data_IF_259785925553
#
_entry.id   IF_259785925553
#
_cell.length_a   1.000
_cell.length_b   1.000
_cell.length_c   1.000
_cell.angle_alpha   90.00
_cell.angle_beta   90.00
_cell.angle_gamma   90.00
#
_symmetry.space_group_name_H-M   'P 1'
#
loop_
_entity.id
_entity.type
_entity.pdbx_description
1 polymer ?
#
# COMPACT_ATOMS: atom_id res chain seq x y z
N UNK A 1 23.55 -4.24 -1.24
CA UNK A 1 22.94 -4.09 -2.91
C UNK A 1 22.99 -5.17 -3.77
N UNK A 2 22.03 -5.85 -3.95
CA UNK A 2 21.72 -7.47 -4.39
C UNK A 2 22.68 -8.15 -4.58
N UNK A 3 22.49 -9.52 -3.39
CA UNK A 3 23.80 -10.83 -3.59
C UNK A 3 23.56 -11.62 -4.24
N UNK A 4 22.66 -11.65 -5.03
CA UNK A 4 22.66 -12.42 -6.77
C UNK A 4 21.91 -11.05 -7.81
N UNK A 5 22.32 -11.74 -9.14
CA UNK A 5 21.86 -11.00 -10.74
C UNK A 5 19.96 -10.85 -10.17
N UNK A 6 19.44 -10.13 -10.04
CA UNK A 6 18.60 -9.23 -9.40
C UNK A 6 18.05 -8.87 -10.74
N UNK A 7 16.68 -8.79 -11.33
CA UNK A 7 16.14 -7.73 -11.98
C UNK A 7 15.66 -6.36 -11.50
N UNK A 8 17.04 -5.10 -11.20
CA UNK A 8 16.44 -4.64 -10.33
C UNK A 8 15.56 -3.41 -10.95
N UNK A 9 15.32 -3.34 -12.71
CA UNK A 9 14.22 -2.28 -12.85
C UNK A 9 12.68 -2.83 -12.87
N UNK A 10 13.12 -4.63 -12.60
CA UNK A 10 11.51 -4.96 -12.41
C UNK A 10 10.88 -4.93 -10.76
N UNK A 11 12.16 -4.60 -9.72
CA UNK A 11 11.88 -4.06 -8.40
C UNK A 11 11.36 -3.09 -8.04
N UNK A 12 12.50 -2.60 -8.88
CA UNK A 12 12.02 -0.58 -8.65
C UNK A 12 10.48 -0.45 -9.23
N UNK A 13 9.77 -1.27 -10.67
CA UNK A 13 8.30 -0.89 -10.85
C UNK A 13 7.69 -1.82 -9.77
N UNK A 14 7.88 -2.52 -8.91
CA UNK A 14 7.03 -2.89 -8.04
C UNK A 14 6.69 -2.48 -7.21
N UNK A 15 7.76 -1.34 -6.39
CA UNK A 15 8.48 -0.64 -5.28
C UNK A 15 7.48 1.12 -5.49
N UNK A 16 7.43 0.87 -6.59
CA UNK A 16 6.68 2.58 -7.11
C UNK A 16 5.00 1.84 -7.40
N UNK A 17 4.92 0.83 -8.29
CA UNK A 17 3.47 0.39 -7.99
C UNK A 17 2.89 0.18 -6.71
N UNK A 18 3.91 -0.01 -5.21
CA UNK A 18 3.64 -0.15 -4.24
C UNK A 18 2.96 1.06 -3.44
N UNK A 19 3.84 1.88 -3.68
CA UNK A 19 3.98 3.60 -3.27
C UNK A 19 2.73 4.16 -3.86
N UNK A 20 2.51 4.13 -5.08
CA UNK A 20 1.48 4.76 -5.99
C UNK A 20 -0.38 3.97 -5.11
N UNK A 21 0.02 2.56 -4.59
CA UNK A 21 -1.32 2.10 -4.09
C UNK A 21 -1.19 2.48 -2.53
N UNK A 22 -0.57 2.72 -2.08
CA UNK A 22 -0.31 3.12 -0.43
C UNK A 22 -0.78 4.62 -0.36
N UNK A 23 -0.18 5.21 -1.16
CA UNK A 23 -1.06 6.83 -1.35
C UNK A 23 -1.96 6.85 -1.90
N UNK A 24 -2.41 6.23 -2.43
CA UNK A 24 -4.28 5.90 -2.75
C UNK A 24 -4.75 5.52 -1.48
N UNK A 25 -4.26 4.67 -0.70
CA UNK A 25 -4.64 3.86 0.70
C UNK A 25 -5.11 4.91 1.04
N UNK A 26 -3.89 6.16 1.55
CA UNK A 26 -4.00 7.38 2.39
C UNK A 26 -5.25 8.20 1.87
N UNK A 27 -5.31 8.41 0.75
CA UNK A 27 -6.70 9.37 0.28
C UNK A 27 -7.90 8.66 -0.03
N UNK A 28 -7.97 7.29 -0.03
CA UNK A 28 -9.02 6.40 0.06
C UNK A 28 -10.03 6.92 1.72
N UNK A 29 -8.86 6.11 2.57
CA UNK A 29 -9.34 5.85 3.76
C UNK A 29 -9.77 7.38 4.59
N UNK A 30 -9.08 8.03 3.99
CA UNK A 30 -9.61 9.57 4.47
C UNK A 30 -10.56 9.87 3.87
N UNK A 31 -10.87 9.84 3.00
CA UNK A 31 -12.00 10.58 2.28
C UNK A 31 -13.44 9.33 2.54
N UNK A 32 -12.88 8.33 3.66
CA UNK A 32 -13.94 7.42 3.63
C UNK A 32 -14.78 7.53 4.90
N UNK A 33 -14.11 8.24 5.37
CA UNK A 33 -13.80 8.65 7.31
C UNK A 33 -15.01 9.88 7.19
N UNK A 34 -14.93 10.50 5.87
CA UNK A 34 -15.73 11.48 5.71
C UNK A 34 -17.74 11.13 5.51
N UNK A 35 -17.36 10.10 5.03
CA UNK A 35 -18.52 9.63 4.40
C UNK A 35 -19.14 8.65 5.55
N UNK A 36 -18.92 8.69 6.30
CA UNK A 36 -19.52 7.43 7.35
C UNK A 36 -20.26 8.11 8.55
N UNK A 37 -21.68 7.97 8.38
CA UNK A 37 -23.02 8.63 9.38
C UNK A 37 -23.58 7.92 10.18
N UNK A 38 -24.38 7.95 11.20
CA UNK A 38 -24.92 7.46 12.22
C UNK A 38 -24.46 7.13 13.33
N UNK A 39 -25.31 6.75 14.04
CA UNK A 39 -24.76 6.36 15.62
C UNK A 39 -23.47 5.56 15.87
N UNK A 40 -23.15 4.67 14.80
CA UNK A 40 -22.08 3.52 15.03
C UNK A 40 -21.04 4.59 14.37
N UNK A 41 -20.86 5.82 13.96
CA UNK A 41 -19.90 5.91 13.12
C UNK A 41 -18.58 6.72 14.05
N UNK A 42 -18.51 6.85 15.15
CA UNK A 42 -17.24 7.19 15.95
C UNK A 42 -16.07 5.74 16.05
N UNK A 43 -16.43 4.85 16.34
CA UNK A 43 -15.22 4.04 15.94
C UNK A 43 -14.80 3.39 14.44
N UNK A 44 -16.12 3.53 13.87
CA UNK A 44 -15.81 3.30 12.04
C UNK A 44 -14.90 4.32 11.50
N UNK A 45 -15.19 5.72 11.68
CA UNK A 45 -14.40 6.80 11.28
C UNK A 45 -12.77 6.73 12.01
N UNK A 46 -12.87 6.40 13.44
CA UNK A 46 -11.63 6.25 14.33
C UNK A 46 -10.91 5.21 13.18
N UNK A 47 -11.26 3.76 13.21
CA UNK A 47 -10.55 2.82 12.13
C UNK A 47 -10.53 3.48 10.88
N UNK A 48 -11.09 3.94 9.90
CA UNK A 48 -10.55 4.70 9.11
C UNK A 48 -9.36 5.38 9.09
N UNK A 49 -9.44 6.39 10.02
CA UNK A 49 -8.41 7.15 10.23
C UNK A 49 -6.96 6.26 10.61
N UNK A 50 -7.26 4.90 11.29
CA UNK A 50 -5.68 4.38 11.57
C UNK A 50 -5.54 4.17 10.44
N UNK A 51 -6.39 3.63 9.38
CA UNK A 51 -5.83 3.11 8.08
C UNK A 51 -5.04 3.71 7.16
N UNK A 52 -5.43 5.51 7.22
CA UNK A 52 -4.87 6.44 6.07
C UNK A 52 -3.28 6.50 6.81
N UNK A 53 -3.52 6.22 8.42
CA UNK A 53 -1.78 6.55 9.11
C UNK A 53 -1.13 5.55 8.43
N UNK A 54 -1.60 4.34 8.65
CA UNK A 54 -0.66 2.77 8.09
C UNK A 54 -0.35 2.98 6.65
N UNK A 55 -1.21 3.61 5.66
CA UNK A 55 -0.64 3.46 4.43
C UNK A 55 -0.07 4.26 4.50
N UNK A 56 0.04 5.71 4.74
CA UNK A 56 1.19 6.78 4.66
C UNK A 56 2.78 5.99 5.10
N UNK A 57 2.61 5.28 6.77
CA UNK A 57 3.69 5.00 6.99
C UNK A 57 4.07 3.85 5.64
N UNK A 58 3.89 2.98 5.47
CA UNK A 58 3.91 1.93 4.23
C UNK A 58 4.20 2.42 2.99
N UNK A 59 3.94 4.02 2.29
CA UNK A 59 3.90 4.72 1.58
C UNK A 59 5.79 5.43 1.90
N UNK A 60 5.57 5.83 2.93
CA UNK A 60 6.93 6.10 3.40
C UNK A 60 8.15 5.20 3.23
N UNK A 61 7.81 3.99 3.82
CA UNK A 61 9.22 2.67 3.68
C UNK A 61 9.19 2.28 2.48
N UNK A 62 8.26 2.53 1.28
CA UNK A 62 8.44 2.00 -0.06
C UNK A 62 9.23 3.20 -0.98
N UNK A 63 8.64 4.30 -0.21
CA UNK A 63 9.47 5.47 -0.99
C UNK A 63 11.51 5.65 -0.70
N UNK A 64 11.60 5.09 0.54
CA UNK A 64 12.81 5.14 1.15
C UNK A 64 13.60 3.56 0.50
N UNK A 65 12.79 2.41 0.50
CA UNK A 65 13.19 1.43 -0.20
C UNK A 65 13.73 1.23 -1.59
N UNK A 66 12.80 2.66 -2.09
CA UNK A 66 13.45 3.07 -3.86
C UNK A 66 15.16 3.98 -3.94
N UNK A 67 14.75 4.82 -2.60
CA UNK A 67 16.12 5.64 -2.95
C UNK A 67 16.91 5.29 -2.27
N UNK A 68 17.08 3.67 -1.42
CA UNK A 68 18.10 3.15 -0.82
C UNK A 68 18.55 2.39 -2.18
N UNK A 69 18.05 1.95 -2.96
CA UNK A 69 18.68 1.65 -4.39
C UNK A 69 18.87 2.83 -5.58
N UNK A 70 19.04 3.85 -5.27
CA UNK A 70 19.57 4.87 -5.82
C UNK A 70 18.52 5.29 -7.02
N UNK A 71 17.28 4.77 -7.09
CA UNK A 71 15.76 6.13 -7.42
C UNK A 71 15.32 7.00 -7.50
N UNK A 72 14.76 7.19 -7.68
CA UNK A 72 13.87 8.40 -8.06
C UNK A 72 12.38 7.68 -7.34
N UNK A 73 11.59 7.87 -6.20
CA UNK A 73 10.22 7.26 -6.38
C UNK A 73 9.20 8.43 -7.20
N UNK A 74 8.39 7.82 -8.25
CA UNK A 74 7.24 7.93 -8.10
C UNK A 74 6.33 8.87 -7.64
N UNK A 75 5.73 10.22 -8.22
CA UNK A 75 4.69 11.14 -7.66
C UNK A 75 3.09 10.59 -8.36
N UNK A 76 3.25 9.64 -9.01
CA UNK A 76 2.12 8.77 -8.81
C UNK A 76 1.35 8.82 -7.48
N UNK A 77 -0.15 8.98 -7.84
CA UNK A 77 -1.30 8.08 -6.92
C UNK A 77 -2.12 6.99 -7.82
N UNK A 78 -2.00 6.20 -6.80
CA UNK A 78 -2.95 5.01 -7.78
C UNK A 78 -4.29 4.94 -7.77
N UNK A 79 -4.75 4.01 -8.31
CA UNK A 79 -6.61 4.39 -8.91
C UNK A 79 -7.17 4.85 -7.79
N UNK A 80 -8.07 5.78 -7.43
CA UNK A 80 -8.76 6.70 -6.46
C UNK A 80 -10.35 6.35 -7.24
N UNK A 81 -10.68 4.58 -6.92
CA UNK A 81 -12.54 4.25 -7.30
C UNK A 81 -12.80 4.29 -6.55
N UNK A 82 -13.88 5.66 -6.68
CA UNK A 82 -14.72 5.96 -5.49
C UNK A 82 -16.33 5.93 -6.11
N UNK A 83 -16.91 4.66 -5.98
CA UNK A 83 -18.33 4.39 -6.48
C UNK A 83 -19.44 4.93 -6.53
N UNK A 84 -19.01 6.13 -5.60
CA UNK A 84 -20.36 6.94 -4.27
C UNK A 84 -21.50 6.20 -3.92
N UNK A 85 -20.98 5.15 -3.33
CA UNK A 85 -22.23 3.82 -2.71
C UNK A 85 -21.47 4.21 -1.13
N UNK A 86 -22.16 4.82 -0.33
CA UNK A 86 -21.43 5.49 0.94
C UNK A 86 -22.43 4.32 1.77
N UNK A 87 -22.89 3.27 1.38
CA UNK A 87 -23.22 2.46 2.70
C UNK A 87 -22.10 1.64 3.18
N UNK A 88 -21.55 1.70 4.19
CA UNK A 88 -20.26 0.79 5.59
C UNK A 88 -20.20 0.25 4.26
N UNK A 89 -21.01 -1.16 4.16
CA UNK A 89 -20.61 -2.22 3.65
C UNK A 89 -19.97 -2.28 2.27
N UNK A 90 -20.47 -1.36 1.57
CA UNK A 90 -19.86 -1.18 -0.47
C UNK A 90 -18.48 -0.47 0.32
N UNK A 91 -18.12 0.10 1.03
CA UNK A 91 -17.01 0.90 1.92
C UNK A 91 -16.07 -0.05 2.22
N UNK A 92 -16.24 -0.91 2.90
CA UNK A 92 -15.52 -2.40 3.44
C UNK A 92 -15.23 -2.76 1.90
N UNK A 93 -15.87 -3.03 1.14
CA UNK A 93 -15.96 -4.03 -0.17
C UNK A 93 -14.78 -3.40 -0.33
N UNK A 94 -14.62 -2.20 -1.20
CA UNK A 94 -13.89 -1.52 -1.72
C UNK A 94 -12.43 -1.13 -0.78
N UNK A 95 -12.51 -1.62 0.29
CA UNK A 95 -11.32 -1.27 1.08
C UNK A 95 -10.58 -2.94 0.97
N UNK A 96 -11.30 -3.84 0.88
CA UNK A 96 -10.82 -5.14 0.87
C UNK A 96 -10.26 -5.54 -0.79
N UNK A 97 -11.06 -5.30 -1.75
CA UNK A 97 -9.86 -4.75 -3.43
C UNK A 97 -9.05 -4.24 -2.82
N UNK A 98 -8.97 -2.93 -2.38
CA UNK A 98 -7.47 -1.88 -2.45
C UNK A 98 -6.59 -2.56 -1.30
N UNK A 99 -6.81 -3.38 -0.36
CA UNK A 99 -5.62 -4.41 0.02
C UNK A 99 -5.70 -5.46 -0.77
N UNK A 100 -6.25 -6.34 -1.05
CA UNK A 100 -5.94 -6.86 -2.29
C UNK A 100 -5.36 -6.90 -3.18
N UNK A 101 -5.00 -5.91 -3.87
CA UNK A 101 -3.80 -5.19 -4.73
C UNK A 101 -2.45 -5.33 -4.23
N UNK A 102 -2.85 -4.67 -3.07
CA UNK A 102 -1.79 -4.22 -2.65
C UNK A 102 -0.65 -5.62 -1.63
N UNK A 103 -1.10 -6.55 -1.32
CA UNK A 103 -0.74 -7.82 -0.88
C UNK A 103 -0.67 -8.49 -2.20
N UNK A 104 -1.05 -8.55 -3.35
CA UNK A 104 -0.38 -9.14 -4.69
C UNK A 104 0.78 -8.02 -4.99
N UNK A 105 0.93 -6.65 -5.11
CA UNK A 105 1.93 -6.12 -5.11
C UNK A 105 2.93 -6.62 -4.22
N UNK A 106 3.17 -6.69 -3.12
CA UNK A 106 3.80 -7.02 -1.96
C UNK A 106 4.35 -8.62 -2.24
N UNK A 107 3.13 -9.55 -2.40
CA UNK A 107 3.76 -11.25 -2.99
C UNK A 107 4.60 -11.01 -4.43
N UNK A 108 4.16 -9.90 -4.82
CA UNK A 108 4.82 -9.77 -6.42
C UNK A 108 6.77 -9.32 -6.27
N UNK A 109 6.35 -8.56 -5.43
CA UNK A 109 8.06 -7.61 -4.68
C UNK A 109 9.11 -9.33 -4.19
N UNK A 110 7.96 -9.63 -3.15
CA UNK A 110 8.91 -10.91 -2.64
C UNK A 110 9.33 -12.13 -3.73
N UNK A 111 8.70 -12.28 -4.52
CA UNK A 111 8.92 -13.64 -5.89
C UNK A 111 10.34 -12.70 -6.46
N UNK A 112 10.73 -11.31 -6.57
CA UNK A 112 11.70 -10.72 -7.39
C UNK A 112 12.63 -11.00 -6.36
N UNK A 113 12.65 -10.86 -5.17
CA UNK A 113 14.07 -10.66 -4.34
C UNK A 113 14.00 -11.81 -3.61
N UNK A 114 12.96 -12.91 -3.49
CA UNK A 114 13.67 -14.31 -2.38
C UNK A 114 14.77 -14.74 -2.74
N UNK A 115 15.68 -14.59 -1.70
CA UNK A 115 17.33 -15.31 -2.23
C UNK A 115 18.24 -14.59 -2.79
N UNK A 116 17.87 -13.10 -3.08
CA UNK A 116 18.58 -12.21 -3.61
C UNK A 116 19.00 -10.86 -3.14
N UNK A 117 17.95 -10.37 -2.25
CA UNK A 117 18.42 -9.41 -1.21
C UNK A 117 17.32 -9.53 0.44
N UNK A 118 18.15 -9.63 1.22
CA UNK A 118 18.32 -10.11 2.35
C UNK A 118 16.89 -9.05 3.44
N UNK A 119 16.99 -7.57 2.30
CA UNK A 119 17.04 -6.61 3.25
C UNK A 119 15.17 -6.09 2.34
N UNK A 120 15.18 -6.24 1.28
CA UNK A 120 13.97 -6.48 0.55
C UNK A 120 13.47 -7.11 0.89
N UNK A 121 13.95 -8.71 0.79
CA UNK A 121 12.66 -10.05 1.23
C UNK A 121 12.04 -9.87 2.60
N UNK A 122 12.69 -9.24 3.56
CA UNK A 122 12.52 -8.81 5.14
C UNK A 122 11.21 -8.12 4.55
N UNK A 123 11.92 -6.83 4.60
CA UNK A 123 10.08 -5.76 4.10
C UNK A 123 9.52 -6.14 3.55
N UNK A 124 9.44 -6.78 2.18
CA UNK A 124 8.15 -7.78 1.61
C UNK A 124 7.34 -8.55 2.45
N UNK A 125 8.06 -9.29 3.63
CA UNK A 125 7.35 -10.37 4.42
C UNK A 125 6.71 -9.70 5.24
N UNK A 126 7.37 -8.54 6.13
CA UNK A 126 6.93 -7.77 7.18
C UNK A 126 5.30 -7.13 6.63
N UNK A 127 5.71 -6.57 5.32
CA UNK A 127 4.58 -5.89 4.56
C UNK A 127 3.50 -7.17 4.69
N UNK A 128 3.81 -8.24 3.79
CA UNK A 128 2.65 -9.09 3.86
C UNK A 128 2.13 -9.54 4.86
N UNK A 129 2.66 -9.62 6.00
CA UNK A 129 1.67 -9.56 7.50
C UNK A 129 0.93 -8.58 7.86
N UNK A 130 1.48 -7.50 7.62
CA UNK A 130 0.76 -5.72 8.11
C UNK A 130 -0.48 -5.61 7.81
N UNK A 131 -0.30 -6.47 6.19
CA UNK A 131 -2.00 -5.98 5.57
C UNK A 131 -2.69 -7.18 6.10
#
# INVERSE_FOLDING_TARGET
>A
MFEKDCDEKSVLRVLDRILELELAGVVRYTHYSFMVFGYTRIPIVSWLRSQASESLLHAQEAGEMITQLGAHPSLGIGNLLETHKHDIGDILRESLDHESAGIEAYRELLSLVEGRSILIEEYARRMISDE
#
